data_IF_537514144143
#
_entry.id   IF_537514144143
#
_cell.length_a   1.000
_cell.length_b   1.000
_cell.length_c   1.000
_cell.angle_alpha   90.00
_cell.angle_beta   90.00
_cell.angle_gamma   90.00
#
_symmetry.space_group_name_H-M   'P 1'
#
loop_
_entity.id
_entity.type
_entity.pdbx_description
1 polymer ?
#
# COMPACT_ATOMS: atom_id res chain seq x y z
N UNK A 1 7.41 -10.14 13.58
CA UNK A 1 7.82 -8.58 14.45
C UNK A 1 8.48 -7.58 13.57
N UNK A 2 7.89 -6.35 14.51
CA UNK A 2 9.27 -5.23 13.80
C UNK A 2 8.65 -3.96 13.01
N UNK A 3 6.93 -4.62 12.70
CA UNK A 3 6.12 -3.08 11.80
C UNK A 3 6.14 -1.63 12.58
N UNK A 4 5.53 -2.23 14.01
CA UNK A 4 5.30 -1.31 15.06
C UNK A 4 6.63 -0.53 15.59
N UNK A 5 7.67 -1.62 15.70
CA UNK A 5 8.96 -1.08 16.34
C UNK A 5 9.62 -0.01 15.31
N UNK A 6 9.24 -0.10 14.19
CA UNK A 6 9.81 0.61 12.78
C UNK A 6 9.13 2.34 12.96
N UNK A 7 7.36 2.35 13.15
CA UNK A 7 6.61 3.05 13.16
C UNK A 7 7.17 4.05 14.32
N UNK A 8 7.23 3.63 15.62
CA UNK A 8 7.50 3.79 16.94
C UNK A 8 8.99 4.70 16.80
N UNK A 9 9.74 3.99 16.01
CA UNK A 9 11.19 4.42 15.92
C UNK A 9 11.33 5.60 15.05
N UNK A 10 10.47 5.96 14.00
CA UNK A 10 10.11 7.12 13.21
C UNK A 10 9.54 8.25 14.15
N UNK A 11 8.33 7.92 14.97
CA UNK A 11 7.68 9.09 15.83
C UNK A 11 8.78 9.21 16.67
N UNK A 12 9.58 8.41 17.61
CA UNK A 12 10.57 9.56 18.25
C UNK A 12 11.84 10.22 17.56
N UNK A 13 11.86 9.72 16.45
CA UNK A 13 13.00 10.93 15.73
C UNK A 13 12.55 12.44 15.30
N UNK A 14 11.09 12.02 15.09
CA UNK A 14 10.34 13.15 14.41
C UNK A 14 10.49 14.06 15.82
N UNK A 15 9.59 13.36 17.06
CA UNK A 15 9.81 14.30 18.54
C UNK A 15 10.81 14.97 19.19
N UNK A 16 12.17 14.01 18.53
CA UNK A 16 13.18 14.40 18.78
C UNK A 16 13.77 15.66 17.96
N UNK A 17 13.33 15.66 16.70
CA UNK A 17 13.65 16.65 16.25
C UNK A 17 12.82 18.20 16.13
N UNK A 18 11.84 18.13 16.46
CA UNK A 18 10.96 19.08 16.90
C UNK A 18 11.14 19.56 17.75
N UNK A 19 11.47 18.78 19.42
CA UNK A 19 11.88 19.04 20.22
C UNK A 19 13.20 19.62 20.36
N UNK A 20 14.11 19.44 19.43
CA UNK A 20 15.75 20.39 19.27
C UNK A 20 15.55 21.45 18.84
N UNK A 21 14.59 21.64 17.55
CA UNK A 21 14.32 22.89 16.73
C UNK A 21 13.37 24.09 17.93
N UNK A 22 12.49 23.25 19.18
CA UNK A 22 11.38 24.29 19.60
C UNK A 22 12.75 25.01 20.29
N UNK A 23 13.36 24.50 20.71
CA UNK A 23 14.56 24.94 22.09
C UNK A 23 15.91 25.80 21.21
N UNK A 24 16.01 25.30 19.95
CA UNK A 24 16.84 26.78 19.24
C UNK A 24 15.84 28.13 18.89
N UNK A 25 14.36 27.68 18.81
CA UNK A 25 13.64 28.87 18.40
C UNK A 25 13.74 29.51 19.40
N UNK A 26 13.63 29.22 20.98
CA UNK A 26 13.27 29.91 21.74
C UNK A 26 14.45 30.45 22.11
N UNK A 27 15.39 29.97 22.30
CA UNK A 27 17.03 30.36 22.43
C UNK A 27 17.16 31.78 21.40
N UNK A 28 17.24 31.67 20.05
CA UNK A 28 17.67 32.67 19.48
C UNK A 28 16.61 33.71 19.03
N UNK A 29 15.18 32.90 18.62
CA UNK A 29 14.42 34.29 18.66
C UNK A 29 13.16 34.50 19.71
N UNK A 30 13.07 33.81 20.59
CA UNK A 30 12.57 33.91 21.53
C UNK A 30 10.94 32.62 21.95
N UNK A 31 10.31 33.05 22.81
CA UNK A 31 8.79 32.00 22.79
C UNK A 31 8.22 32.65 21.69
N UNK A 32 7.98 33.62 20.82
CA UNK A 32 6.73 33.90 19.97
C UNK A 32 7.58 34.20 18.49
N UNK A 33 8.58 33.47 17.84
CA UNK A 33 8.66 34.17 16.77
C UNK A 33 7.98 34.79 15.79
N UNK A 34 7.86 36.04 15.24
CA UNK A 34 6.76 36.90 14.15
C UNK A 34 7.25 36.67 13.25
N UNK A 35 8.74 36.22 12.70
CA UNK A 35 9.13 36.24 11.18
C UNK A 35 9.57 34.79 10.84
N UNK A 36 8.90 34.47 9.74
CA UNK A 36 8.87 33.36 9.63
C UNK A 36 10.43 33.06 8.35
N UNK A 37 10.84 34.32 7.93
CA UNK A 37 12.25 34.35 7.28
C UNK A 37 13.22 34.39 8.31
N UNK A 38 13.39 34.50 9.32
CA UNK A 38 14.21 34.47 10.80
C UNK A 38 13.94 32.69 11.16
N UNK A 39 12.86 31.95 11.59
CA UNK A 39 12.79 30.93 11.50
C UNK A 39 13.46 30.19 10.52
N UNK A 40 13.09 30.05 9.20
CA UNK A 40 13.26 29.64 8.26
C UNK A 40 15.39 29.85 8.17
N UNK A 41 15.84 31.04 8.24
CA UNK A 41 17.38 30.76 8.46
C UNK A 41 17.84 30.22 9.69
N UNK A 42 16.76 29.99 10.67
CA UNK A 42 17.37 29.86 11.81
C UNK A 42 17.46 27.63 11.58
N UNK A 43 16.43 27.64 11.13
CA UNK A 43 16.62 25.86 10.50
C UNK A 43 17.30 26.09 9.54
N UNK A 44 18.07 26.51 8.54
CA UNK A 44 18.92 26.39 7.73
C UNK A 44 20.20 26.06 8.37
N UNK A 45 20.47 26.99 9.15
CA UNK A 45 21.85 27.33 10.00
C UNK A 45 22.12 26.12 11.12
N UNK A 46 20.82 25.06 11.28
CA UNK A 46 21.09 24.50 12.47
C UNK A 46 20.94 22.58 12.15
N UNK A 47 20.29 22.89 10.77
CA UNK A 47 20.19 21.41 10.10
C UNK A 47 20.90 20.46 9.60
N UNK A 48 22.47 21.15 9.20
CA UNK A 48 23.26 20.14 8.96
C UNK A 48 23.71 19.74 9.97
N UNK A 49 23.66 20.18 11.24
CA UNK A 49 23.95 19.49 12.71
C UNK A 49 23.11 18.71 13.58
N UNK A 50 21.95 18.65 12.86
CA UNK A 50 20.62 18.16 13.57
C UNK A 50 20.97 16.48 14.31
N UNK A 51 22.10 15.32 13.29
CA UNK A 51 22.67 14.56 13.63
C UNK A 51 23.22 14.39 14.57
N UNK A 52 24.32 15.37 15.13
CA UNK A 52 24.83 15.41 16.09
C UNK A 52 24.46 15.90 17.71
N UNK A 53 23.62 16.79 17.47
CA UNK A 53 22.69 16.75 18.79
C UNK A 53 20.99 16.25 19.07
N UNK A 54 20.49 15.19 18.28
CA UNK A 54 19.52 14.39 18.34
C UNK A 54 20.32 13.12 18.25
N UNK A 55 19.70 12.35 18.79
CA UNK A 55 20.42 11.15 18.92
C UNK A 55 19.22 9.96 18.16
N UNK A 56 19.17 10.51 16.55
CA UNK A 56 18.68 9.80 15.95
C UNK A 56 18.73 8.47 15.50
N UNK A 57 17.47 7.49 15.37
CA UNK A 57 17.65 6.36 15.23
C UNK A 57 17.88 5.83 13.88
N UNK A 58 19.04 5.09 13.68
CA UNK A 58 19.64 4.93 12.41
C UNK A 58 17.98 4.03 11.94
N UNK A 59 17.87 3.94 10.52
CA UNK A 59 17.08 3.13 9.71
C UNK A 59 18.09 2.38 8.90
N UNK A 60 17.29 1.00 9.01
CA UNK A 60 18.26 -0.09 8.19
C UNK A 60 18.36 0.37 6.67
N UNK A 61 19.48 -0.49 6.27
CA UNK A 61 19.11 0.23 4.91
C UNK A 61 18.16 -0.18 3.85
N UNK A 62 17.52 0.70 3.04
CA UNK A 62 16.09 0.35 2.50
C UNK A 62 16.41 -0.48 1.37
N UNK A 63 16.16 -2.00 1.79
CA UNK A 63 16.35 -3.25 0.89
C UNK A 63 14.67 -3.77 0.75
N UNK A 64 14.85 -3.45 -0.78
CA UNK A 64 13.77 -3.65 -1.56
C UNK A 64 13.52 -4.84 -1.89
N UNK A 65 13.64 -5.97 -1.17
CA UNK A 65 13.84 -7.66 -1.74
C UNK A 65 12.21 -7.47 -2.22
N UNK A 66 12.45 -8.32 -3.69
CA UNK A 66 11.59 -8.81 -4.19
C UNK A 66 10.71 -10.11 -3.31
N UNK A 67 9.77 -9.74 -2.67
CA UNK A 67 8.97 -10.90 -2.13
C UNK A 67 8.29 -11.66 -3.11
N UNK A 68 8.78 -12.85 -3.48
CA UNK A 68 8.27 -14.16 -4.21
C UNK A 68 6.92 -14.17 -3.51
N UNK A 69 6.14 -14.55 -4.53
CA UNK A 69 4.83 -15.05 -3.29
C UNK A 69 4.68 -15.97 -3.27
N UNK A 70 4.41 -16.33 -2.05
CA UNK A 70 4.28 -18.04 -1.53
C UNK A 70 3.73 -18.99 -2.83
N UNK A 71 2.96 -18.46 -3.30
CA UNK A 71 2.75 -19.12 -4.57
C UNK A 71 2.82 -18.53 -5.83
N UNK A 72 3.75 -18.75 -6.88
CA UNK A 72 3.52 -17.97 -7.53
C UNK A 72 2.81 -19.04 -8.77
N UNK A 73 2.46 -20.28 -8.90
CA UNK A 73 1.63 -21.61 -9.45
C UNK A 73 0.80 -21.02 -9.28
N UNK A 74 0.16 -20.60 -8.41
CA UNK A 74 -1.39 -20.25 -8.12
C UNK A 74 -2.27 -19.21 -8.67
N UNK A 75 -1.03 -17.95 -9.39
CA UNK A 75 -1.56 -16.97 -10.09
C UNK A 75 -1.06 -16.15 -11.10
N UNK A 76 0.59 -16.23 -10.61
CA UNK A 76 1.45 -15.53 -11.52
C UNK A 76 1.60 -16.41 -13.24
N UNK A 77 2.08 -18.37 -12.60
CA UNK A 77 2.14 -18.89 -13.70
C UNK A 77 1.19 -18.73 -14.76
N UNK A 78 -0.11 -19.05 -14.00
CA UNK A 78 -1.04 -18.77 -14.88
C UNK A 78 -0.90 -17.86 -15.73
N UNK A 79 -1.60 -16.95 -15.39
CA UNK A 79 -1.27 -15.35 -15.97
C UNK A 79 -0.11 -15.14 -16.98
N UNK A 80 1.51 -15.92 -16.89
CA UNK A 80 2.10 -15.43 -17.93
C UNK A 80 1.96 -16.24 -19.37
N UNK A 81 1.66 -17.27 -18.65
CA UNK A 81 1.28 -18.26 -20.08
C UNK A 81 0.30 -18.07 -20.90
N UNK A 82 -1.16 -17.30 -19.87
CA UNK A 82 -1.99 -16.49 -20.42
C UNK A 82 -1.75 -15.60 -21.60
N UNK A 83 -1.00 -14.72 -21.34
CA UNK A 83 -0.44 -13.94 -22.12
C UNK A 83 0.26 -14.53 -22.80
N UNK A 84 1.31 -15.33 -22.99
CA UNK A 84 2.16 -15.89 -24.20
C UNK A 84 1.31 -16.75 -25.61
N UNK A 85 -0.14 -17.04 -24.48
CA UNK A 85 -0.72 -17.97 -25.61
C UNK A 85 -1.59 -16.94 -26.63
N UNK A 86 -2.07 -15.98 -25.97
CA UNK A 86 -2.27 -14.82 -26.77
C UNK A 86 -1.72 -13.78 -27.56
N UNK A 87 -0.65 -13.82 -27.65
CA UNK A 87 0.45 -12.87 -27.72
C UNK A 87 1.70 -13.18 -28.51
N UNK A 88 2.26 -14.60 -28.31
CA UNK A 88 3.08 -15.14 -28.98
C UNK A 88 2.91 -15.45 -30.60
N UNK A 89 1.92 -15.59 -31.18
CA UNK A 89 1.90 -16.32 -32.08
C UNK A 89 2.03 -17.70 -32.64
N UNK A 90 2.31 -17.87 -31.92
CA UNK A 90 2.87 -19.77 -31.66
C UNK A 90 1.24 -20.59 -31.36
N UNK A 91 1.04 -21.31 -32.31
CA UNK A 91 0.11 -22.40 -32.15
C UNK A 91 -0.06 -23.22 -30.90
N UNK A 92 -0.33 -22.91 -29.72
CA UNK A 92 -0.15 -23.68 -28.97
C UNK A 92 -1.99 -24.62 -28.20
N UNK A 93 -1.02 -25.79 -28.19
CA UNK A 93 -2.60 -27.00 -28.24
C UNK A 93 -2.46 -26.30 -26.86
N UNK A 94 -3.67 -25.77 -26.21
CA UNK A 94 -4.37 -25.32 -25.33
C UNK A 94 -5.04 -26.26 -23.66
N UNK A 95 -5.39 -27.28 -24.96
CA UNK A 95 -6.03 -28.80 -24.03
C UNK A 95 -4.89 -29.28 -23.19
N UNK A 96 -3.81 -29.06 -23.70
CA UNK A 96 -2.40 -29.93 -23.08
C UNK A 96 -1.79 -29.37 -22.32
N UNK A 97 -2.14 -27.97 -21.84
CA UNK A 97 -1.55 -26.94 -20.68
C UNK A 97 -2.76 -26.99 -19.84
N UNK A 98 -2.56 -27.04 -18.62
CA UNK A 98 -3.42 -27.13 -17.70
C UNK A 98 -2.18 -26.12 -16.45
N UNK A 99 -2.87 -24.93 -16.96
CA UNK A 99 -2.47 -23.58 -16.22
C UNK A 99 -3.40 -23.00 -15.10
N UNK A 100 -4.39 -24.33 -14.58
CA UNK A 100 -5.12 -24.25 -13.45
C UNK A 100 -4.89 -25.35 -12.53
N UNK A 101 -4.45 -25.28 -11.79
CA UNK A 101 -4.61 -26.89 -10.57
C UNK A 101 -6.28 -27.06 -10.71
N UNK A 102 -6.59 -27.85 -10.69
CA UNK A 102 -7.63 -28.91 -10.97
C UNK A 102 -7.85 -28.75 -9.43
N UNK A 103 -8.40 -28.34 -8.51
CA UNK A 103 -8.62 -28.25 -7.10
C UNK A 103 -9.22 -29.87 -7.15
N UNK A 104 -8.98 -31.16 -7.45
CA UNK A 104 -9.35 -32.28 -7.41
C UNK A 104 -9.13 -33.11 -5.60
N UNK A 105 -9.88 -31.83 -4.55
CA UNK A 105 -10.33 -32.57 -3.42
C UNK A 105 -11.21 -32.95 -3.44
N UNK A 106 -11.58 -34.29 -3.04
CA UNK A 106 -12.10 -34.95 -3.10
C UNK A 106 -13.71 -34.38 -1.88
N UNK A 107 -14.44 -33.39 -2.32
CA UNK A 107 -15.41 -33.30 -1.69
C UNK A 107 -16.92 -34.46 -1.70
N UNK A 108 -17.03 -35.26 -1.14
CA UNK A 108 -18.08 -36.38 -0.83
C UNK A 108 -19.18 -35.65 -0.61
N UNK A 109 -20.22 -35.37 -1.54
CA UNK A 109 -21.40 -34.65 -1.49
C UNK A 109 -22.22 -35.51 -0.26
N UNK A 110 -22.24 -34.82 0.87
CA UNK A 110 -22.79 -35.34 2.28
C UNK A 110 -23.11 -34.32 3.04
N UNK A 111 -23.31 -33.07 2.84
CA UNK A 111 -24.17 -31.84 3.80
C UNK A 111 -24.64 -30.76 3.27
N UNK A 112 -25.88 -30.65 2.65
CA UNK A 112 -26.19 -29.78 2.34
C UNK A 112 -27.59 -29.41 3.23
N UNK A 113 -27.11 -28.61 4.27
CA UNK A 113 -27.99 -27.93 5.60
C UNK A 113 -29.23 -27.78 4.23
N UNK A 114 -30.77 -28.04 4.29
CA UNK A 114 -31.76 -27.49 4.18
C UNK A 114 -32.32 -27.06 5.19
N UNK A 115 -32.72 -25.55 4.16
CA UNK A 115 -33.04 -24.83 4.90
C UNK A 115 -34.25 -23.82 3.87
N UNK A 116 -35.58 -24.19 4.06
CA UNK A 116 -36.86 -24.26 3.81
C UNK A 116 -37.47 -23.16 4.39
N UNK A 117 -38.36 -22.26 3.16
CA UNK A 117 -39.04 -20.80 4.04
C UNK A 117 -38.55 -19.81 4.39
N UNK A 118 -38.96 -18.50 3.95
CA UNK A 118 -40.01 -17.89 3.62
C UNK A 118 -39.51 -16.99 2.86
N UNK A 119 -41.16 -16.14 2.06
CA UNK A 119 -40.99 -15.50 0.86
C UNK A 119 -41.29 -14.51 1.99
N UNK A 120 -40.27 -13.03 1.32
CA UNK A 120 -41.34 -11.89 0.71
C UNK A 120 -40.87 -11.14 -0.40
N UNK A 121 -41.53 -9.88 -0.73
CA UNK A 121 -41.65 -10.18 -2.65
C UNK A 121 -41.59 -8.23 -2.64
N UNK A 122 -40.96 -8.12 -3.88
CA UNK A 122 -41.23 -6.71 -4.01
C UNK A 122 -40.16 -5.71 -4.13
N UNK A 123 -39.33 -5.04 -4.94
CA UNK A 123 -39.51 -4.02 -5.45
C UNK A 123 -37.57 -3.10 -6.02
N UNK A 124 -37.20 -3.09 -6.98
CA UNK A 124 -37.67 -2.31 -8.20
C UNK A 124 -36.40 -1.51 -8.56
N UNK A 125 -36.25 -1.81 -9.61
CA UNK A 125 -35.11 -1.17 -10.42
C UNK A 125 -34.63 0.32 -10.55
N UNK A 126 -33.77 0.72 -10.69
CA UNK A 126 -33.38 2.29 -10.82
C UNK A 126 -32.35 2.31 -11.67
N UNK A 127 -31.97 2.07 -12.73
CA UNK A 127 -31.10 2.53 -13.61
C UNK A 127 -30.81 3.89 -13.61
N UNK A 128 -29.27 4.23 -13.67
CA UNK A 128 -28.46 5.24 -13.25
C UNK A 128 -28.06 6.12 -14.69
N UNK A 129 -27.89 7.07 -15.50
CA UNK A 129 -28.13 7.39 -16.44
C UNK A 129 -26.17 7.88 -16.56
N UNK A 130 -25.61 7.59 -17.72
CA UNK A 130 -24.58 8.15 -17.66
C UNK A 130 -24.25 9.74 -18.16
N UNK A 131 -23.30 10.58 -17.76
CA UNK A 131 -23.15 12.19 -18.28
C UNK A 131 -22.82 11.77 -19.60
N UNK A 132 -23.51 12.69 -20.32
CA UNK A 132 -23.20 12.67 -22.11
C UNK A 132 -21.59 14.03 -22.26
N UNK A 133 -20.75 13.88 -22.66
CA UNK A 133 -19.76 14.70 -23.62
C UNK A 133 -20.08 15.76 -23.93
N UNK A 134 -18.99 16.79 -23.49
CA UNK A 134 -18.99 18.15 -23.93
C UNK A 134 -18.63 18.55 -25.25
N UNK A 135 -19.63 19.37 -26.50
CA UNK A 135 -19.28 19.42 -27.34
C UNK A 135 -18.16 20.77 -28.04
N UNK A 136 -17.21 20.17 -28.77
CA UNK A 136 -16.48 21.54 -29.13
C UNK A 136 -16.73 22.86 -29.37
N UNK A 137 -16.11 23.71 -29.09
CA UNK A 137 -16.21 24.99 -29.54
C UNK A 137 -14.62 25.29 -30.12
#
# INVERSE_FOLDING_TARGET
LSVFSFFQSVIQNLDAVISSFSKKIEQELGENPTSATALLSLINKHSPNIQRHCHLKKFPELRFKYVEEESPDDFFIPYVWSIVIRQSGIPFRTDSLRLFASDSGNTSAQDLPSCNSDADHSDNETSVPMPSEPTSV
#
